data_IF_552276128038
#
_entry.id   IF_552276128038
#
_cell.length_a   1.000
_cell.length_b   1.000
_cell.length_c   1.000
_cell.angle_alpha   90.00
_cell.angle_beta   90.00
_cell.angle_gamma   90.00
#
_symmetry.space_group_name_H-M   'P 1'
#
loop_
_entity.id
_entity.type
_entity.pdbx_description
1 polymer ?
#
# COMPACT_ATOMS: atom_id res chain seq x y z
N UNK A 1 3.17 23.39 47.43
CA UNK A 1 1.84 23.20 46.29
C UNK A 1 2.67 22.32 45.10
N UNK A 2 2.95 21.10 44.64
CA UNK A 2 2.94 20.33 43.93
C UNK A 2 2.50 20.38 42.35
N UNK A 3 3.35 21.39 41.78
CA UNK A 3 2.67 21.09 40.28
C UNK A 3 2.90 19.85 39.86
N UNK A 4 1.78 18.96 40.18
CA UNK A 4 1.27 17.67 39.28
C UNK A 4 1.70 18.20 37.67
N UNK A 5 3.32 17.37 37.52
CA UNK A 5 3.76 17.41 35.79
C UNK A 5 2.83 16.18 35.54
N UNK A 6 1.51 17.43 34.15
CA UNK A 6 1.19 16.78 33.04
C UNK A 6 1.81 15.69 32.13
N UNK A 7 0.59 14.42 32.90
CA UNK A 7 0.04 13.29 31.72
C UNK A 7 1.18 12.89 30.71
N UNK A 8 2.29 12.33 30.64
CA UNK A 8 2.87 11.80 29.86
C UNK A 8 1.79 11.03 29.12
N UNK A 9 0.92 11.64 27.66
CA UNK A 9 0.61 10.65 26.90
C UNK A 9 1.57 10.75 25.64
N UNK A 10 1.16 9.74 24.57
CA UNK A 10 1.76 9.16 23.38
C UNK A 10 3.12 8.74 23.30
N UNK A 11 3.36 7.17 23.72
CA UNK A 11 4.08 6.93 22.50
C UNK A 11 3.25 5.98 21.20
N UNK A 12 3.35 6.59 20.01
CA UNK A 12 3.17 5.95 18.98
C UNK A 12 3.51 5.98 17.92
N UNK A 13 4.13 5.31 17.35
CA UNK A 13 4.66 5.10 15.57
C UNK A 13 5.93 5.01 15.50
N UNK A 14 6.45 4.45 16.00
CA UNK A 14 8.34 4.01 15.38
C UNK A 14 8.26 2.95 13.97
N UNK A 15 6.99 2.29 14.09
CA UNK A 15 7.14 0.94 12.91
C UNK A 15 6.65 1.24 11.16
N UNK A 16 6.76 2.79 11.29
CA UNK A 16 6.40 3.06 9.33
C UNK A 16 7.74 3.08 8.98
N UNK A 17 9.10 3.05 9.33
CA UNK A 17 10.21 3.76 8.71
C UNK A 17 10.76 2.23 7.76
N UNK A 18 10.85 1.25 9.00
CA UNK A 18 11.56 -0.16 8.12
C UNK A 18 10.81 -0.61 7.05
N UNK A 19 9.29 -0.46 6.75
CA UNK A 19 8.65 -1.01 6.09
C UNK A 19 8.27 -0.11 4.76
N UNK A 20 9.33 0.27 4.92
CA UNK A 20 9.40 1.47 3.43
C UNK A 20 10.44 0.42 2.76
N UNK A 21 11.35 0.07 3.64
CA UNK A 21 12.70 -0.42 2.78
C UNK A 21 12.36 -1.94 2.22
N UNK A 22 11.60 -2.53 2.85
CA UNK A 22 10.96 -3.80 2.30
C UNK A 22 10.21 -3.43 1.80
N UNK A 23 9.72 -2.97 0.46
CA UNK A 23 8.61 -2.47 -0.47
C UNK A 23 9.87 -1.64 -1.33
N UNK A 24 10.77 -1.39 -1.15
CA UNK A 24 11.79 -0.49 -1.68
C UNK A 24 13.01 -1.43 -2.48
N UNK A 25 12.80 -2.55 -1.52
CA UNK A 25 13.50 -3.94 -2.09
C UNK A 25 13.29 -3.39 -3.78
N UNK A 26 14.42 -3.26 -4.75
CA UNK A 26 14.53 -2.84 -6.07
C UNK A 26 13.66 -3.63 -7.05
N UNK A 27 13.32 -4.48 -6.95
CA UNK A 27 12.46 -5.16 -7.83
C UNK A 27 10.64 -4.63 -7.52
N UNK A 28 10.63 -4.49 -6.43
CA UNK A 28 8.87 -4.73 -5.99
C UNK A 28 8.28 -3.64 -6.66
N UNK A 29 8.64 -2.15 -6.80
CA UNK A 29 8.30 -1.24 -7.06
C UNK A 29 7.83 -0.85 -8.74
N UNK A 30 9.01 -1.59 -9.25
CA UNK A 30 8.83 -1.42 -10.75
C UNK A 30 7.40 -2.77 -10.92
N UNK A 31 7.75 -3.90 -10.66
CA UNK A 31 6.57 -4.73 -10.57
C UNK A 31 5.11 -4.20 -10.64
N UNK A 32 5.66 -3.45 -9.48
CA UNK A 32 4.14 -2.93 -9.15
C UNK A 32 3.83 -2.21 -9.78
N UNK A 33 4.45 -1.64 -10.19
CA UNK A 33 4.08 0.07 -10.96
C UNK A 33 3.27 -0.63 -13.01
N UNK A 34 4.29 -1.92 -13.47
CA UNK A 34 3.98 -2.45 -14.48
C UNK A 34 2.51 -3.22 -14.52
N UNK A 35 2.03 -4.21 -13.56
CA UNK A 35 1.03 -4.84 -12.99
C UNK A 35 0.13 -3.87 -12.60
N UNK A 36 0.36 -2.81 -12.00
CA UNK A 36 -1.22 -1.69 -12.11
C UNK A 36 -1.55 -1.15 -13.53
N UNK A 37 -0.17 -0.80 -14.28
CA UNK A 37 -0.46 0.03 -15.41
C UNK A 37 -1.07 -0.76 -16.66
N UNK A 38 -1.47 -1.88 -16.53
CA UNK A 38 -2.07 -2.83 -17.19
C UNK A 38 -3.29 -2.89 -16.70
N UNK A 39 -4.08 -2.11 -15.93
CA UNK A 39 -5.33 -1.82 -15.27
C UNK A 39 -5.56 -0.46 -15.49
N UNK A 40 -6.54 -0.29 -16.67
CA UNK A 40 -6.87 0.99 -17.25
C UNK A 40 -7.71 1.12 -16.74
N UNK A 41 -8.69 0.70 -16.34
CA UNK A 41 -9.99 1.27 -15.00
C UNK A 41 -9.12 1.59 -13.69
N UNK A 42 -7.95 1.85 -13.76
CA UNK A 42 -7.38 2.34 -12.52
C UNK A 42 -7.04 3.56 -12.44
N UNK A 43 -6.36 3.80 -14.17
CA UNK A 43 -5.78 5.35 -13.55
C UNK A 43 -6.39 5.79 -15.48
N UNK A 44 -6.75 5.06 -16.15
CA UNK A 44 -7.16 5.79 -17.31
C UNK A 44 -8.43 6.47 -17.45
N UNK A 45 -8.81 7.76 -16.86
CA UNK A 45 -10.18 9.14 -16.97
C UNK A 45 -11.33 8.33 -18.11
N UNK A 46 -10.65 8.16 -19.51
CA UNK A 46 -11.38 7.90 -20.69
C UNK A 46 -11.68 6.80 -20.63
N UNK A 47 -11.20 5.90 -19.54
CA UNK A 47 -12.01 4.65 -19.59
C UNK A 47 -13.38 4.38 -19.13
N UNK A 48 -14.09 3.55 -20.07
CA UNK A 48 -15.66 3.54 -20.15
C UNK A 48 -16.07 2.59 -17.79
N UNK A 49 -15.05 2.04 -18.08
CA UNK A 49 -15.37 1.72 -16.33
C UNK A 49 -13.96 2.22 -15.04
N UNK A 50 -13.81 3.36 -15.68
CA UNK A 50 -12.94 4.29 -14.98
C UNK A 50 -13.96 4.95 -13.34
N UNK A 51 -15.09 5.24 -13.82
CA UNK A 51 -16.50 5.89 -12.99
C UNK A 51 -16.88 5.06 -12.47
N UNK A 52 -17.01 3.72 -12.84
CA UNK A 52 -18.04 2.40 -12.37
C UNK A 52 -17.49 1.83 -10.69
N UNK A 53 -17.52 2.18 -9.41
CA UNK A 53 -17.13 1.83 -8.30
C UNK A 53 -16.82 0.66 -8.31
N UNK A 54 -17.52 -0.12 -8.78
CA UNK A 54 -17.63 -1.89 -8.75
C UNK A 54 -16.93 -2.74 -9.51
N UNK A 55 -16.25 -2.18 -10.75
CA UNK A 55 -15.37 -2.50 -11.67
C UNK A 55 -14.28 -2.10 -11.26
N UNK A 56 -13.80 -0.81 -10.75
CA UNK A 56 -12.16 -0.39 -10.54
C UNK A 56 -12.03 -1.29 -8.90
N UNK A 57 -13.46 -1.12 -7.84
CA UNK A 57 -12.80 -2.16 -6.76
C UNK A 57 -12.33 -3.54 -7.08
N UNK A 58 -13.40 -4.45 -8.28
CA UNK A 58 -13.03 -5.97 -8.09
C UNK A 58 -11.27 -6.06 -8.87
N UNK A 59 -11.03 -4.80 -9.83
CA UNK A 59 -9.74 -5.22 -10.75
C UNK A 59 -8.35 -4.61 -9.58
N UNK A 60 -8.66 -4.06 -8.37
CA UNK A 60 -7.70 -3.25 -7.41
C UNK A 60 -7.22 -4.78 -6.57
N UNK A 61 -8.62 -5.35 -6.25
CA UNK A 61 -8.62 -6.53 -5.57
C UNK A 61 -8.02 -7.55 -5.96
N UNK A 62 -7.89 -7.41 -7.46
CA UNK A 62 -7.32 -8.78 -8.02
C UNK A 62 -5.78 -8.38 -8.46
N UNK A 63 -5.72 -6.69 -8.76
CA UNK A 63 -3.93 -6.08 -8.28
C UNK A 63 -3.46 -6.86 -6.85
N UNK A 64 -4.50 -6.94 -5.66
CA UNK A 64 -3.93 -7.14 -4.81
C UNK A 64 -3.92 -8.54 -4.33
N UNK A 65 -4.39 -9.24 -4.80
CA UNK A 65 -4.31 -11.00 -4.88
C UNK A 65 -2.99 -11.23 -5.55
N UNK A 66 -2.42 -10.60 -7.22
CA UNK A 66 -1.38 -10.71 -7.31
C UNK A 66 -0.13 -10.22 -6.17
N UNK A 67 -0.17 -9.12 -5.56
CA UNK A 67 1.00 -8.60 -4.72
C UNK A 67 1.11 -9.07 -3.66
N UNK A 68 -0.06 -9.84 -3.17
CA UNK A 68 -0.20 -10.39 -1.95
C UNK A 68 1.31 -11.54 -1.63
N UNK A 69 1.42 -12.67 -2.49
CA UNK A 69 2.82 -13.60 -2.42
C UNK A 69 3.92 -12.58 -2.63
N UNK A 70 3.87 -11.69 -3.60
CA UNK A 70 5.26 -10.74 -3.79
C UNK A 70 5.72 -10.47 -2.14
N UNK A 71 5.09 -9.35 -1.48
CA UNK A 71 5.34 -9.24 -0.12
C UNK A 71 5.17 -10.32 0.74
N UNK A 72 4.38 -10.99 0.94
CA UNK A 72 5.01 -12.37 1.82
C UNK A 72 6.03 -12.87 1.41
N UNK A 73 6.95 -13.02 0.36
CA UNK A 73 8.33 -13.35 0.03
C UNK A 73 8.97 -12.84 0.48
N UNK A 74 9.06 -11.09 0.08
CA UNK A 74 9.87 -10.06 1.18
C UNK A 74 10.06 -10.34 2.52
N UNK A 75 8.65 -10.82 3.10
CA UNK A 75 8.73 -10.70 4.37
C UNK A 75 9.52 -12.33 5.27
N UNK A 76 10.07 -12.65 4.75
CA UNK A 76 10.36 -14.24 5.27
C UNK A 76 11.89 -14.49 4.95
N UNK A 77 12.60 -13.18 4.37
CA UNK A 77 14.16 -13.57 4.40
C UNK A 77 15.04 -13.00 5.67
#
# INVERSE_FOLDING_TARGET
>A
MICERRKECGSADRDNEEKMDILNEQDFIPIFIDMYRELPCLWQVNHPFYTTKIKRKAELDQLLELVKPQIAMATIN
#
